data_IF_713157223318
#
_entry.id   IF_713157223318
#
_cell.length_a   1.000
_cell.length_b   1.000
_cell.length_c   1.000
_cell.angle_alpha   90.00
_cell.angle_beta   90.00
_cell.angle_gamma   90.00
#
_symmetry.space_group_name_H-M   'P 1'
#
loop_
_entity.id
_entity.type
_entity.pdbx_description
1 polymer ?
#
# COMPACT_ATOMS: atom_id res chain seq x y z
N UNK A 1 -7.57 15.54 -50.27
CA UNK A 1 -6.49 13.82 -50.17
C UNK A 1 -6.73 13.18 -49.61
N UNK A 2 -7.32 12.02 -49.74
CA UNK A 2 -8.08 10.91 -49.06
C UNK A 2 -7.15 10.72 -47.97
N UNK A 3 -7.65 10.45 -46.44
CA UNK A 3 -6.92 9.48 -45.46
C UNK A 3 -7.76 8.28 -45.73
N UNK A 4 -6.42 7.40 -46.14
CA UNK A 4 -6.82 6.04 -46.25
C UNK A 4 -7.23 5.69 -44.65
N UNK A 5 -8.31 5.05 -44.07
CA UNK A 5 -8.54 4.16 -43.24
C UNK A 5 -8.69 2.67 -43.47
N UNK A 6 -7.15 2.01 -43.36
CA UNK A 6 -7.12 0.85 -43.59
C UNK A 6 -5.58 0.40 -42.79
N UNK A 7 -5.48 0.87 -41.66
CA UNK A 7 -4.37 0.15 -40.75
C UNK A 7 -3.85 0.42 -39.20
N UNK A 8 -5.54 0.63 -38.81
CA UNK A 8 -5.40 0.84 -37.30
C UNK A 8 -5.47 -0.55 -36.83
N UNK A 9 -4.90 -1.48 -36.65
CA UNK A 9 -4.86 -2.76 -35.99
C UNK A 9 -4.41 -2.32 -34.37
N UNK A 10 -5.22 -2.62 -33.72
CA UNK A 10 -5.28 -2.44 -32.46
C UNK A 10 -4.04 -1.83 -31.61
N UNK A 11 -4.00 -0.33 -30.93
CA UNK A 11 -2.91 -0.13 -30.13
C UNK A 11 -4.54 1.09 -29.66
N UNK A 12 -4.66 1.12 -28.20
CA UNK A 12 -5.83 1.95 -28.20
C UNK A 12 -5.19 3.21 -27.42
N UNK A 13 -4.75 4.36 -28.49
CA UNK A 13 -4.11 5.65 -28.22
C UNK A 13 -5.44 6.05 -28.41
N UNK A 14 -6.21 6.90 -27.03
CA UNK A 14 -7.29 8.07 -27.55
C UNK A 14 -5.93 9.02 -27.64
N UNK A 15 -6.27 9.91 -28.25
CA UNK A 15 -5.81 11.00 -28.68
C UNK A 15 -7.33 12.14 -28.08
N UNK A 16 -6.98 12.46 -27.16
CA UNK A 16 -7.82 13.51 -26.52
C UNK A 16 -7.38 15.07 -26.68
N UNK A 17 -7.01 15.96 -27.53
CA UNK A 17 -6.73 17.47 -27.83
C UNK A 17 -6.36 18.19 -25.94
N UNK A 18 -5.02 19.11 -26.30
CA UNK A 18 -4.48 20.00 -25.31
C UNK A 18 -3.57 19.45 -24.51
N UNK A 19 -2.44 19.23 -24.90
CA UNK A 19 -0.86 19.80 -24.14
C UNK A 19 -0.65 18.71 -22.73
N UNK A 20 -0.45 17.84 -23.06
CA UNK A 20 0.91 17.02 -22.97
C UNK A 20 1.08 16.11 -23.12
N UNK A 21 2.88 16.31 -24.00
CA UNK A 21 3.57 14.80 -24.69
C UNK A 21 3.85 14.08 -23.29
N UNK A 22 3.27 13.36 -22.68
CA UNK A 22 4.06 13.01 -21.49
C UNK A 22 4.09 11.15 -22.02
N UNK A 23 5.40 10.64 -22.12
CA UNK A 23 5.66 9.45 -22.66
C UNK A 23 5.14 8.17 -22.18
N UNK A 24 4.59 7.46 -23.07
CA UNK A 24 3.87 6.36 -21.87
C UNK A 24 4.82 5.34 -21.67
N UNK A 25 6.49 5.61 -21.67
CA UNK A 25 7.03 5.22 -19.97
C UNK A 25 6.79 5.85 -19.19
N UNK A 26 6.71 6.97 -19.40
CA UNK A 26 6.35 8.04 -17.33
C UNK A 26 5.30 7.27 -17.00
N UNK A 27 4.11 7.59 -17.85
CA UNK A 27 2.45 6.79 -17.79
C UNK A 27 2.76 5.09 -17.03
N UNK A 28 3.62 4.19 -17.58
CA UNK A 28 4.18 3.07 -17.37
C UNK A 28 4.79 2.80 -15.96
N UNK A 29 5.69 4.21 -15.88
CA UNK A 29 6.25 4.25 -14.68
C UNK A 29 5.34 4.44 -13.46
N UNK A 30 4.59 5.11 -13.48
CA UNK A 30 3.22 5.84 -12.74
C UNK A 30 2.47 4.23 -12.24
N UNK A 31 2.18 3.74 -13.46
CA UNK A 31 0.97 2.31 -13.39
C UNK A 31 1.84 1.20 -12.79
N UNK A 32 3.23 0.83 -13.25
CA UNK A 32 3.94 -0.34 -13.08
C UNK A 32 5.41 -0.17 -11.30
N UNK A 33 4.96 0.74 -10.65
CA UNK A 33 5.54 0.81 -9.50
C UNK A 33 5.08 0.22 -8.88
N UNK A 34 5.16 -0.60 -7.87
CA UNK A 34 4.27 -1.25 -6.80
C UNK A 34 4.26 -0.66 -6.01
N UNK A 35 3.15 -0.45 -5.19
CA UNK A 35 2.57 0.48 -4.38
C UNK A 35 2.51 -0.50 -2.99
N UNK A 36 3.09 -0.35 -2.33
CA UNK A 36 3.07 -0.98 -1.23
C UNK A 36 2.82 0.05 0.27
N UNK A 37 2.69 -0.41 1.27
CA UNK A 37 1.28 0.26 2.12
C UNK A 37 1.49 -0.06 3.73
N UNK A 38 1.08 1.24 4.49
CA UNK A 38 1.29 0.74 5.95
C UNK A 38 -0.21 0.04 5.91
N UNK A 39 -0.28 -0.85 7.14
CA UNK A 39 -1.36 -1.62 7.55
C UNK A 39 -2.44 -0.78 8.08
N UNK A 40 -3.80 -1.39 8.00
CA UNK A 40 -5.02 -0.79 8.45
C UNK A 40 -5.87 -2.10 8.72
N UNK A 41 -6.19 -1.65 10.21
CA UNK A 41 -7.63 -2.59 10.55
C UNK A 41 -9.12 -2.35 10.15
N UNK A 42 -9.71 -2.98 9.65
CA UNK A 42 -11.32 -2.91 8.97
C UNK A 42 -12.11 -3.02 9.56
N UNK A 43 -13.10 -2.92 9.90
CA UNK A 43 -14.85 -2.93 10.52
C UNK A 43 -15.11 -4.12 10.80
N UNK A 44 -14.30 -5.27 10.24
CA UNK A 44 -14.68 -6.54 10.38
C UNK A 44 -13.81 -7.42 11.52
N UNK A 45 -13.07 -6.24 12.39
CA UNK A 45 -12.54 -6.39 13.56
C UNK A 45 -13.31 -7.35 14.88
N UNK A 46 -12.93 -8.28 15.21
CA UNK A 46 -14.02 -8.81 16.35
C UNK A 46 -12.90 -9.01 17.94
N UNK A 47 -12.08 -7.58 17.82
CA UNK A 47 -11.77 -7.47 19.18
C UNK A 47 -11.17 -8.63 20.38
N UNK A 48 -10.31 -9.46 19.52
CA UNK A 48 -9.52 -10.61 19.79
C UNK A 48 -8.17 -10.74 20.50
N UNK A 49 -7.93 -9.28 20.70
CA UNK A 49 -6.65 -8.83 21.40
C UNK A 49 -5.33 -9.41 20.63
N UNK A 50 -5.22 -10.55 20.08
CA UNK A 50 -3.97 -11.08 19.45
C UNK A 50 -2.91 -10.55 18.59
N UNK A 51 -3.25 -9.53 18.31
CA UNK A 51 -2.36 -8.84 16.90
C UNK A 51 -1.26 -7.43 17.98
N UNK A 52 -1.98 -7.17 18.89
CA UNK A 52 -1.53 -6.20 19.91
C UNK A 52 -0.01 -6.22 20.54
N UNK A 53 -0.02 -7.24 20.57
CA UNK A 53 1.40 -8.28 21.77
C UNK A 53 3.09 -8.56 20.74
N UNK A 54 1.85 -8.70 19.41
CA UNK A 54 2.72 -9.25 18.14
C UNK A 54 3.53 -8.54 17.54
N UNK A 55 3.40 -6.54 17.72
CA UNK A 55 3.53 -5.83 16.84
C UNK A 55 4.86 -5.21 17.63
N UNK A 56 6.00 -5.04 16.90
CA UNK A 56 7.28 -5.21 17.46
C UNK A 56 7.93 -3.97 18.45
N UNK A 57 7.08 -2.71 16.93
CA UNK A 57 7.04 -1.12 17.57
C UNK A 57 5.76 -0.92 18.37
N UNK A 58 4.94 -1.81 18.47
CA UNK A 58 3.76 -1.23 19.53
C UNK A 58 2.71 -0.40 18.92
N UNK A 59 2.49 -0.38 17.51
CA UNK A 59 1.76 0.31 16.61
C UNK A 59 0.45 0.04 16.79
N UNK A 60 -0.41 -0.89 17.20
CA UNK A 60 -1.41 -1.40 17.13
C UNK A 60 -2.05 -1.04 18.89
N UNK A 61 -3.22 -0.64 18.83
CA UNK A 61 -3.85 -0.18 20.12
C UNK A 61 -5.61 -0.38 19.93
N UNK A 62 -6.09 -0.83 20.90
CA UNK A 62 -7.30 -0.49 20.97
C UNK A 62 -8.17 0.47 21.06
N UNK A 63 -8.87 0.65 19.87
CA UNK A 63 -9.46 2.02 19.78
C UNK A 63 -11.39 1.87 19.92
N UNK A 64 -12.11 2.69 20.03
CA UNK A 64 -13.30 2.57 21.06
C UNK A 64 -14.22 1.42 20.24
N UNK A 65 -14.15 1.23 18.96
CA UNK A 65 -14.83 0.38 18.22
C UNK A 65 -14.26 -1.38 17.78
N UNK A 66 -12.82 -1.06 17.31
CA UNK A 66 -12.15 -1.92 17.04
C UNK A 66 -10.35 -1.76 17.07
N UNK A 67 -9.61 -2.24 16.88
CA UNK A 67 -8.45 -2.31 16.91
C UNK A 67 -7.86 -1.24 15.86
N UNK A 68 -7.03 -0.54 16.58
CA UNK A 68 -6.04 0.61 15.09
C UNK A 68 -4.58 0.63 15.01
N UNK A 69 -4.56 1.00 13.77
CA UNK A 69 -2.82 0.83 13.66
C UNK A 69 -2.09 2.33 13.62
N UNK A 70 -1.54 2.80 14.47
CA UNK A 70 -0.80 3.98 14.11
C UNK A 70 0.34 3.56 12.63
N UNK A 71 -0.28 4.66 11.50
CA UNK A 71 0.80 4.95 10.38
C UNK A 71 2.32 4.98 10.89
N UNK A 72 2.50 5.78 11.73
CA UNK A 72 3.72 6.44 12.00
C UNK A 72 4.77 5.53 12.44
N UNK A 73 4.39 4.52 13.48
CA UNK A 73 4.78 3.32 13.61
C UNK A 73 4.59 2.01 13.05
N UNK A 74 3.85 1.83 12.10
CA UNK A 74 3.95 0.70 10.92
C UNK A 74 4.77 0.51 10.21
N UNK A 75 5.68 -0.65 10.78
CA UNK A 75 6.50 -0.65 9.50
C UNK A 75 6.57 -2.18 8.43
N UNK A 76 5.65 -2.18 8.36
CA UNK A 76 4.56 -3.41 7.34
C UNK A 76 5.98 -4.75 8.41
N UNK A 77 6.29 -4.53 9.32
CA UNK A 77 7.29 -5.79 10.05
C UNK A 77 8.98 -5.53 9.78
N UNK A 78 8.77 -4.40 8.35
CA UNK A 78 10.17 -4.55 7.63
C UNK A 78 11.17 -4.07 8.92
N UNK A 79 12.83 -4.66 8.87
CA UNK A 79 13.73 -4.62 9.84
C UNK A 79 13.49 -5.48 11.24
N UNK A 80 12.01 -6.37 11.51
CA UNK A 80 12.11 -7.54 12.31
C UNK A 80 11.39 -8.67 11.52
N UNK A 81 11.15 -8.46 10.77
CA UNK A 81 10.60 -10.08 10.27
C UNK A 81 10.10 -10.07 8.43
N UNK A 82 9.97 -11.13 7.79
CA UNK A 82 10.08 -11.06 6.37
C UNK A 82 8.50 -10.72 6.00
N UNK A 83 7.39 -10.98 7.10
CA UNK A 83 6.03 -10.95 6.81
C UNK A 83 5.52 -10.02 8.26
N UNK A 84 4.26 -9.87 7.78
CA UNK A 84 3.35 -8.78 9.58
C UNK A 84 3.10 -9.63 9.82
N UNK A 85 3.61 -9.95 11.09
CA UNK A 85 3.13 -10.74 12.82
C UNK A 85 1.57 -10.34 12.63
N UNK A 86 1.16 -9.19 12.66
CA UNK A 86 -0.11 -9.37 13.44
C UNK A 86 -1.06 -9.89 12.06
N UNK A 87 -0.74 -9.58 10.63
CA UNK A 87 -1.16 -10.53 9.65
C UNK A 87 -1.66 -11.57 9.98
N UNK A 88 -0.77 -12.72 10.06
CA UNK A 88 0.03 -13.98 10.50
C UNK A 88 -1.26 -14.50 11.55
N UNK A 89 -1.36 -13.69 12.52
CA UNK A 89 -2.07 -13.74 13.77
C UNK A 89 -3.89 -13.32 13.99
N UNK A 90 -4.16 -13.25 13.14
CA UNK A 90 -5.35 -12.74 12.69
C UNK A 90 -6.45 -13.20 12.04
N UNK A 91 -7.52 -13.71 12.78
CA UNK A 91 -8.37 -15.19 12.96
C UNK A 91 -9.27 -14.89 11.73
N UNK A 92 -9.71 -13.10 11.48
CA UNK A 92 -10.95 -13.05 10.36
C UNK A 92 -9.62 -12.25 9.32
N UNK A 93 -8.83 -12.43 8.79
CA UNK A 93 -7.61 -11.37 7.98
C UNK A 93 -8.19 -10.16 7.98
N UNK A 94 -8.99 -9.18 9.01
CA UNK A 94 -9.57 -7.95 8.73
C UNK A 94 -7.52 -6.85 9.02
N UNK A 95 -6.88 -7.46 8.60
CA UNK A 95 -5.95 -6.19 8.73
C UNK A 95 -5.42 -6.44 7.03
N UNK A 96 -5.41 -5.08 6.03
CA UNK A 96 -5.22 -5.10 5.06
C UNK A 96 -4.55 -3.82 5.11
N UNK A 97 -3.85 -3.69 3.72
CA UNK A 97 -3.12 -2.43 3.17
C UNK A 97 -3.82 -1.68 3.56
N UNK A 98 -3.28 -0.09 3.56
CA UNK A 98 -4.22 0.85 3.50
C UNK A 98 -3.99 1.81 1.92
N UNK A 99 -5.07 2.20 1.83
CA UNK A 99 -4.44 2.79 0.06
C UNK A 99 -4.11 4.36 0.64
N UNK A 100 -4.88 5.00 1.01
CA UNK A 100 -4.16 6.32 1.21
C UNK A 100 -2.76 6.46 2.15
N UNK A 101 -2.25 5.17 2.68
CA UNK A 101 -0.67 5.52 3.05
C UNK A 101 0.13 4.62 2.51
N UNK A 102 0.73 5.08 1.39
CA UNK A 102 1.53 4.50 0.30
C UNK A 102 3.32 4.40 0.97
N UNK A 103 4.00 3.56 1.04
CA UNK A 103 5.32 3.50 1.59
C UNK A 103 6.18 2.47 0.71
N UNK A 104 7.43 3.00 0.54
CA UNK A 104 8.30 2.07 -0.24
C UNK A 104 8.92 1.62 0.76
N UNK A 105 9.78 0.09 0.35
CA UNK A 105 10.44 -1.02 1.42
C UNK A 105 11.33 0.25 2.07
N UNK A 106 12.38 0.90 0.81
CA UNK A 106 13.00 1.72 2.00
C UNK A 106 12.49 3.15 2.97
N UNK A 107 11.29 3.52 2.08
CA UNK A 107 10.84 4.45 3.59
C UNK A 107 10.27 3.42 4.95
N UNK A 108 10.13 2.51 4.89
CA UNK A 108 9.69 1.66 6.19
C UNK A 108 11.00 0.98 6.36
N UNK A 109 12.25 1.31 5.87
CA UNK A 109 13.12 0.81 6.70
C UNK A 109 13.96 1.89 7.34
N UNK A 110 13.65 2.90 6.44
CA UNK A 110 14.17 4.28 7.10
C UNK A 110 13.17 4.54 8.27
N UNK A 111 11.86 4.61 8.27
CA UNK A 111 11.07 4.39 9.32
C UNK A 111 11.73 3.57 10.72
N UNK A 112 11.78 2.51 10.79
CA UNK A 112 12.24 1.10 11.65
C UNK A 112 13.54 1.92 11.86
N UNK A 113 14.50 2.62 10.94
CA UNK A 113 15.76 3.29 11.82
C UNK A 113 15.35 4.18 12.63
N UNK A 114 14.48 5.08 12.33
CA UNK A 114 13.75 6.02 13.10
C UNK A 114 13.35 5.67 14.36
N UNK A 115 12.90 4.45 14.64
CA UNK A 115 11.70 3.75 15.95
C UNK A 115 12.81 3.12 16.94
N UNK A 116 13.73 2.68 16.13
CA UNK A 116 14.61 1.47 16.75
C UNK A 116 15.81 2.69 17.57
N UNK A 117 16.29 3.45 17.26
CA UNK A 117 17.05 4.72 17.93
C UNK A 117 16.50 5.71 19.34
#
# INVERSE_FOLDING_TARGET
MKCDLASVKEKPFFCKTSLICEDEREINKLIRGRILMALIITEECINCDVCEPECPNGAISPGDEIYVIDPNLCTECVGHYDTSQCTEVCPVDCIIQDPDRQETKEELLEKYERISE
#
